data_IF_463858622820
#
_entry.id   IF_463858622820
#
_cell.length_a   1.000
_cell.length_b   1.000
_cell.length_c   1.000
_cell.angle_alpha   90.00
_cell.angle_beta   90.00
_cell.angle_gamma   90.00
#
_symmetry.space_group_name_H-M   'P 1'
#
loop_
_entity.id
_entity.type
_entity.pdbx_description
1 polymer ?
#
# COMPACT_ATOMS: atom_id res chain seq x y z
N UNK A 1 2.46 -13.88 -6.80
CA UNK A 1 0.98 -14.13 -6.31
C UNK A 1 0.30 -13.01 -5.82
N UNK A 2 -0.73 -12.56 -6.02
CA UNK A 2 -1.19 -10.82 -5.69
C UNK A 2 -1.96 -10.64 -4.46
N UNK A 3 -2.41 -9.61 -3.55
CA UNK A 3 -2.91 -9.53 -2.66
C UNK A 3 -3.67 -7.97 -2.28
N UNK A 4 -4.37 -8.18 -1.38
CA UNK A 4 -4.96 -6.32 -1.07
C UNK A 4 -4.46 -6.50 0.28
N UNK A 5 -4.38 -5.33 0.66
CA UNK A 5 -3.96 -4.94 2.36
C UNK A 5 -4.42 -3.14 2.48
N UNK A 6 -4.57 -3.15 3.94
CA UNK A 6 -4.93 -1.99 4.22
C UNK A 6 -3.25 -1.12 5.07
N UNK A 7 -3.03 0.12 4.85
CA UNK A 7 -1.90 0.67 5.47
C UNK A 7 -2.21 0.99 6.95
N UNK A 8 -1.33 0.83 7.44
CA UNK A 8 -1.52 1.26 9.07
C UNK A 8 -0.01 1.83 9.85
N UNK A 9 -0.39 1.99 11.07
CA UNK A 9 0.58 3.11 11.46
C UNK A 9 0.84 1.38 12.85
N UNK A 10 2.10 1.21 12.77
CA UNK A 10 2.36 0.58 13.69
C UNK A 10 3.15 1.03 15.20
N UNK A 11 3.38 0.25 15.96
CA UNK A 11 4.62 0.86 17.48
C UNK A 11 5.74 1.08 17.08
N UNK A 12 6.10 1.32 15.80
CA UNK A 12 7.57 1.91 15.51
C UNK A 12 8.66 1.01 15.52
N UNK A 13 8.27 -0.16 16.05
CA UNK A 13 9.50 -1.27 15.97
C UNK A 13 10.41 -1.82 14.84
N UNK A 14 9.49 -1.74 13.62
CA UNK A 14 10.62 -1.44 12.43
C UNK A 14 11.44 -1.02 12.58
N UNK A 15 11.70 0.28 12.76
CA UNK A 15 12.66 1.53 12.83
C UNK A 15 14.17 0.59 13.64
N UNK A 16 13.25 0.53 14.89
CA UNK A 16 14.95 -0.05 15.52
C UNK A 16 15.27 -1.57 14.50
N UNK A 17 14.38 -2.01 14.57
CA UNK A 17 14.79 -3.76 13.71
C UNK A 17 15.55 -3.45 12.42
N UNK A 18 14.98 -2.22 11.51
CA UNK A 18 16.02 -1.91 10.07
C UNK A 18 17.14 -1.63 10.34
N UNK A 19 17.15 -0.18 11.40
CA UNK A 19 18.60 0.21 11.63
C UNK A 19 19.43 -0.91 12.10
N UNK A 20 19.31 -2.53 13.33
CA UNK A 20 19.42 -3.08 13.78
C UNK A 20 20.23 -4.16 12.67
N UNK A 21 19.48 -4.26 11.73
CA UNK A 21 19.78 -5.25 10.43
C UNK A 21 20.25 -4.48 9.14
N UNK A 22 20.90 -3.14 9.66
CA UNK A 22 20.84 -2.23 8.09
C UNK A 22 22.18 -3.25 7.55
N UNK A 23 23.30 -3.21 8.15
CA UNK A 23 24.60 -3.67 7.46
C UNK A 23 24.12 -4.79 6.96
N UNK A 24 22.98 -6.08 7.08
CA UNK A 24 22.70 -7.13 6.83
C UNK A 24 21.92 -7.43 5.61
N UNK A 25 20.81 -6.25 5.78
CA UNK A 25 20.13 -5.75 4.41
C UNK A 25 21.05 -5.43 2.78
N UNK A 26 21.71 -4.37 3.61
CA UNK A 26 22.70 -4.45 2.19
C UNK A 26 23.47 -5.30 2.01
N UNK A 27 24.05 -5.95 2.55
CA UNK A 27 25.04 -7.27 2.06
C UNK A 27 23.80 -8.03 0.93
N UNK A 28 22.87 -8.49 1.77
CA UNK A 28 21.95 -9.42 1.07
C UNK A 28 21.22 -9.19 -0.08
N UNK A 29 20.93 -7.45 0.07
CA UNK A 29 19.83 -7.00 -0.89
C UNK A 29 20.99 -6.17 -1.99
N UNK A 30 21.69 -5.62 -1.44
CA UNK A 30 22.48 -4.55 -2.54
C UNK A 30 21.33 -3.00 -1.75
N UNK A 31 20.40 -3.06 -1.14
CA UNK A 31 19.49 -2.17 -0.59
C UNK A 31 20.02 -1.36 0.31
N UNK A 32 20.14 0.05 0.25
CA UNK A 32 20.05 0.46 1.78
C UNK A 32 18.90 1.08 2.12
N UNK A 33 18.08 -0.13 3.07
CA UNK A 33 16.67 0.40 3.62
C UNK A 33 16.64 2.13 4.02
N UNK A 34 14.96 2.14 3.65
CA UNK A 34 14.73 3.64 4.55
C UNK A 34 14.24 2.96 5.94
N UNK A 35 14.32 4.07 6.65
CA UNK A 35 14.29 3.93 8.43
C UNK A 35 12.92 3.73 8.89
N UNK A 36 12.80 2.18 8.72
CA UNK A 36 11.22 1.69 9.30
C UNK A 36 10.92 1.00 8.34
N UNK A 37 9.74 0.38 8.60
CA UNK A 37 8.48 -0.43 7.73
C UNK A 37 7.39 0.10 7.00
N UNK A 38 7.20 -0.25 6.18
CA UNK A 38 5.61 -0.21 5.43
C UNK A 38 4.52 -1.24 6.17
N UNK A 39 3.68 -0.87 7.24
CA UNK A 39 2.72 -2.28 8.03
C UNK A 39 1.21 -2.01 6.89
N UNK A 40 1.27 -3.46 6.46
CA UNK A 40 0.18 -3.82 5.68
C UNK A 40 -0.63 -4.94 6.74
N UNK A 41 -1.94 -4.57 7.08
CA UNK A 41 -3.06 -5.49 7.42
C UNK A 41 -3.99 -5.84 6.20
N UNK A 42 -3.49 -7.20 6.15
CA UNK A 42 -3.88 -8.61 4.86
C UNK A 42 -4.82 -8.81 4.70
N UNK A 43 -6.12 -8.52 3.93
CA UNK A 43 -7.34 -9.39 3.81
C UNK A 43 -7.36 -10.82 4.04
N UNK A 44 -6.46 -11.27 4.07
CA UNK A 44 -6.15 -12.96 3.75
C UNK A 44 -4.67 -13.09 4.91
N UNK A 45 -4.72 -14.24 5.92
CA UNK A 45 -3.42 -14.70 6.30
C UNK A 45 -1.96 -14.63 5.22
N UNK A 46 -0.74 -14.58 5.25
CA UNK A 46 0.04 -14.92 4.42
C UNK A 46 1.30 -14.97 5.06
N UNK A 47 2.09 -16.08 5.08
CA UNK A 47 3.45 -16.34 5.27
C UNK A 47 4.39 -15.96 4.33
N UNK A 48 5.20 -14.77 5.34
CA UNK A 48 6.15 -14.79 3.93
C UNK A 48 7.25 -15.52 3.70
N UNK A 49 7.48 -16.75 4.89
CA UNK A 49 8.39 -17.48 4.37
C UNK A 49 8.36 -18.45 3.20
N UNK A 50 7.08 -18.75 2.81
CA UNK A 50 6.49 -19.50 1.60
C UNK A 50 7.07 -18.58 0.75
N UNK A 51 7.27 -17.68 0.28
CA UNK A 51 7.41 -16.76 -0.81
C UNK A 51 8.83 -16.34 -0.32
N UNK A 52 9.58 -16.62 0.01
CA UNK A 52 10.87 -16.15 0.36
C UNK A 52 12.14 -16.84 -0.26
N UNK A 53 13.12 -15.94 -0.73
CA UNK A 53 14.02 -16.13 -1.45
C UNK A 53 15.51 -15.76 -1.06
N UNK A 54 15.21 -15.04 0.13
CA UNK A 54 16.57 -14.54 0.92
C UNK A 54 15.96 -15.28 2.44
N UNK A 55 16.95 -14.98 3.51
CA UNK A 55 17.25 -14.85 4.87
C UNK A 55 18.46 -14.28 5.42
N UNK A 56 17.82 -13.70 6.93
CA UNK A 56 18.73 -12.89 7.32
C UNK A 56 18.72 -14.32 8.53
N UNK A 57 20.24 -14.98 8.63
CA UNK A 57 20.78 -16.12 9.18
C UNK A 57 22.14 -15.77 9.65
N UNK A 58 22.46 -16.85 10.98
CA UNK A 58 23.82 -16.82 11.25
C UNK A 58 24.50 -18.39 11.62
N UNK A 59 25.57 -18.42 11.67
CA UNK A 59 26.22 -19.47 12.05
C UNK A 59 26.90 -19.21 13.95
N UNK A 60 25.82 -19.74 14.59
CA UNK A 60 25.69 -19.79 15.85
C UNK A 60 28.28 -20.44 16.19
N UNK A 61 28.07 -20.36 17.65
CA UNK A 61 29.56 -20.91 17.84
C UNK A 61 29.69 -22.35 17.74
N UNK A 62 28.45 -22.61 18.25
CA UNK A 62 27.87 -24.18 18.49
C UNK A 62 28.00 -24.90 16.45
N UNK A 63 28.37 -24.00 15.72
CA UNK A 63 27.59 -24.55 14.06
C UNK A 63 26.65 -24.95 13.79
N UNK A 64 25.35 -24.37 14.53
CA UNK A 64 24.35 -24.69 14.49
C UNK A 64 23.61 -23.05 13.46
N UNK A 65 23.15 -23.74 12.24
CA UNK A 65 22.37 -22.07 11.76
C UNK A 65 21.23 -21.49 12.53
N UNK A 66 20.60 -20.46 12.60
CA UNK A 66 20.28 -19.51 13.05
C UNK A 66 19.41 -18.47 12.08
N UNK A 67 18.18 -18.75 11.74
CA UNK A 67 17.17 -17.73 10.97
C UNK A 67 16.75 -16.50 11.47
N UNK A 68 16.86 -15.66 11.49
CA UNK A 68 16.37 -14.08 12.23
C UNK A 68 15.21 -13.38 11.42
N UNK A 69 15.36 -13.91 10.22
CA UNK A 69 14.47 -13.55 9.16
C UNK A 69 13.79 -13.99 7.84
N UNK A 70 13.24 -13.97 7.44
CA UNK A 70 12.57 -14.31 6.21
C UNK A 70 11.93 -12.95 5.25
N UNK A 71 12.97 -12.93 3.95
CA UNK A 71 12.77 -11.69 2.94
C UNK A 71 12.21 -12.48 1.61
N UNK A 72 10.97 -12.00 1.09
CA UNK A 72 10.37 -11.95 -0.18
C UNK A 72 10.70 -10.56 -0.97
N UNK A 73 10.64 -10.71 -1.96
CA UNK A 73 10.54 -9.31 -3.16
C UNK A 73 9.22 -9.15 -3.35
N UNK A 74 8.83 -7.99 -3.30
CA UNK A 74 7.01 -7.70 -3.33
C UNK A 74 7.55 -6.29 -4.81
N UNK A 75 6.09 -6.38 -5.49
CA UNK A 75 6.03 -5.20 -5.85
C UNK A 75 4.79 -4.24 -5.05
N UNK A 76 4.65 -3.24 -5.29
CA UNK A 76 3.31 -2.34 -4.90
C UNK A 76 2.84 -1.35 -5.77
N UNK A 77 1.38 -1.09 -5.37
CA UNK A 77 0.78 -0.24 -5.91
C UNK A 77 -0.43 0.11 -5.44
N UNK A 78 -0.57 1.64 -5.37
CA UNK A 78 -2.22 1.60 -4.76
C UNK A 78 -3.36 0.91 -5.60
N UNK A 79 -4.37 0.44 -4.54
CA UNK A 79 -5.75 -0.19 -5.10
C UNK A 79 -6.04 0.33 -5.94
N UNK A 80 -6.94 0.42 -6.56
CA UNK A 80 -8.10 1.03 -7.21
C UNK A 80 -8.72 2.06 -6.03
N UNK A 81 -8.85 2.61 -6.00
CA UNK A 81 -10.33 3.62 -5.53
C UNK A 81 -11.62 3.66 -6.12
N UNK A 82 -12.29 2.85 -5.76
CA UNK A 82 -13.61 3.00 -6.37
C UNK A 82 -14.30 3.93 -6.46
N UNK A 83 -14.27 4.41 -7.66
CA UNK A 83 -14.99 5.65 -7.92
C UNK A 83 -16.21 5.86 -7.43
N UNK A 84 -16.53 6.68 -6.33
CA UNK A 84 -18.16 6.46 -5.92
C UNK A 84 -18.91 7.87 -5.97
N UNK A 85 -18.60 8.42 -6.69
CA UNK A 85 -19.35 9.72 -7.54
C UNK A 85 -18.02 10.67 -7.96
N UNK A 86 -18.74 11.74 -8.48
CA UNK A 86 -17.93 12.78 -9.71
C UNK A 86 -18.79 14.08 -9.05
N UNK A 87 -17.63 15.19 -8.48
CA UNK A 87 -18.19 16.42 -8.39
C UNK A 87 -18.06 17.31 -9.40
N UNK A 88 -19.49 17.64 -10.48
CA UNK A 88 -18.90 18.77 -11.50
C UNK A 88 -18.81 20.39 -11.08
N UNK A 89 -18.12 21.27 -10.73
CA UNK A 89 -18.47 22.37 -10.31
C UNK A 89 -18.51 23.42 -11.03
N UNK A 90 -19.17 23.81 -12.17
CA UNK A 90 -19.33 24.96 -13.02
C UNK A 90 -19.28 24.18 -14.42
N UNK A 91 -18.55 25.59 -15.57
CA UNK A 91 -18.72 24.25 -16.42
C UNK A 91 -17.53 23.77 -17.27
N UNK A 92 -16.51 23.58 -16.62
CA UNK A 92 -14.71 22.96 -16.77
C UNK A 92 -14.24 22.42 -15.78
N UNK A 93 -14.79 22.69 -14.62
CA UNK A 93 -13.92 21.84 -13.14
C UNK A 93 -14.51 20.78 -12.56
N UNK A 94 -13.75 19.56 -12.86
CA UNK A 94 -13.98 18.27 -12.60
C UNK A 94 -13.38 18.05 -10.94
N UNK A 95 -13.96 17.99 -9.82
CA UNK A 95 -13.32 18.07 -8.54
C UNK A 95 -13.73 16.28 -8.02
N UNK A 96 -12.97 15.83 -7.49
CA UNK A 96 -13.13 14.38 -6.85
C UNK A 96 -13.16 14.79 -5.21
N UNK A 97 -14.28 14.00 -4.42
CA UNK A 97 -14.82 14.02 -3.24
C UNK A 97 -14.34 12.54 -2.78
N UNK A 98 -14.26 12.17 -1.82
CA UNK A 98 -13.81 11.40 -0.98
C UNK A 98 -15.40 11.74 0.00
N UNK A 99 -16.24 10.54 -0.33
CA UNK A 99 -17.47 10.79 0.73
C UNK A 99 -17.05 10.53 2.00
N UNK A 100 -17.13 11.15 3.04
CA UNK A 100 -17.07 10.98 4.35
C UNK A 100 -18.61 11.31 5.20
N UNK A 101 -19.61 10.64 5.26
CA UNK A 101 -21.00 10.38 5.87
C UNK A 101 -21.60 11.96 6.27
N UNK A 102 -21.91 12.51 5.13
CA UNK A 102 -22.74 13.34 5.41
C UNK A 102 -23.66 13.25 4.02
N UNK A 103 -24.70 13.15 4.29
CA UNK A 103 -26.02 12.71 3.69
C UNK A 103 -25.83 14.21 2.37
N UNK A 104 -26.50 13.51 0.80
CA UNK A 104 -26.46 15.24 -0.14
C UNK A 104 -26.70 16.13 0.06
N UNK A 105 -28.13 15.98 1.37
CA UNK A 105 -28.91 17.21 1.28
C UNK A 105 -27.68 18.38 2.46
N UNK A 106 -26.94 17.57 3.35
CA UNK A 106 -25.71 18.69 3.68
C UNK A 106 -24.57 19.40 2.83
N UNK A 107 -24.39 18.39 1.85
CA UNK A 107 -23.90 19.47 0.69
C UNK A 107 -25.03 20.78 -0.29
N UNK A 108 -25.96 20.08 -0.37
CA UNK A 108 -26.75 21.25 -0.85
C UNK A 108 -26.64 22.52 -0.15
N UNK A 109 -26.96 22.49 1.38
CA UNK A 109 -27.41 23.39 2.49
C UNK A 109 -25.65 24.70 2.02
N UNK A 110 -24.81 24.06 1.88
CA UNK A 110 -23.64 24.24 1.71
C UNK A 110 -23.41 25.34 -0.53
N UNK A 111 -24.52 25.10 -1.16
CA UNK A 111 -24.44 25.73 -2.29
C UNK A 111 -23.77 25.00 -2.94
N UNK A 112 -23.45 23.74 -2.92
CA UNK A 112 -22.63 22.62 -3.94
C UNK A 112 -23.49 21.71 -4.48
N UNK A 113 -23.49 21.62 -5.94
CA UNK A 113 -24.74 20.52 -6.16
C UNK A 113 -24.00 19.36 -6.23
N UNK A 114 -24.20 18.42 -5.41
CA UNK A 114 -23.72 16.62 -5.30
C UNK A 114 -24.83 16.53 -6.37
N UNK A 115 -24.43 15.99 -7.39
CA UNK A 115 -24.96 15.38 -9.23
C UNK A 115 -25.05 13.90 -8.85
N UNK A 116 -25.74 13.40 -7.89
CA UNK A 116 -26.27 12.27 -8.26
C UNK A 116 -27.56 11.96 -8.49
N UNK A 117 -28.36 13.62 -8.36
CA UNK A 117 -29.45 13.82 -9.67
C UNK A 117 -29.90 13.83 -10.95
N UNK A 118 -28.49 13.89 -11.33
CA UNK A 118 -28.19 14.28 -12.77
C UNK A 118 -27.41 13.51 -13.69
N UNK A 119 -27.73 12.33 -13.85
CA UNK A 119 -27.05 11.39 -14.64
C UNK A 119 -28.17 11.95 -16.04
N UNK A 120 -28.30 13.04 -16.87
CA UNK A 120 -29.50 13.33 -17.56
C UNK A 120 -29.20 12.57 -19.24
N UNK A 121 -28.01 12.31 -19.61
CA UNK A 121 -27.58 12.26 -20.85
C UNK A 121 -26.47 11.02 -21.34
N UNK A 122 -26.57 10.71 -22.68
CA UNK A 122 -25.23 9.65 -22.45
C UNK A 122 -23.97 10.37 -22.89
N UNK A 123 -23.88 11.73 -23.18
CA UNK A 123 -22.96 12.43 -22.49
C UNK A 123 -22.23 12.31 -21.35
N UNK A 124 -23.28 12.83 -20.37
CA UNK A 124 -22.67 12.48 -18.91
C UNK A 124 -21.48 11.10 -18.72
N UNK A 125 -22.91 10.24 -19.26
CA UNK A 125 -22.16 8.63 -18.97
C UNK A 125 -20.52 8.38 -19.65
N UNK A 126 -20.45 9.22 -21.49
CA UNK A 126 -19.43 9.02 -22.32
C UNK A 126 -18.27 10.11 -21.18
N UNK A 127 -18.81 11.35 -20.60
CA UNK A 127 -17.44 12.07 -19.62
C UNK A 127 -16.87 10.99 -18.73
N UNK A 128 -18.19 10.54 -17.51
CA UNK A 128 -17.88 9.58 -16.63
C UNK A 128 -16.66 8.71 -16.51
N UNK A 129 -17.12 7.80 -18.33
CA UNK A 129 -16.17 6.68 -18.33
C UNK A 129 -14.50 7.31 -19.31
N UNK A 130 -14.66 8.56 -19.81
CA UNK A 130 -13.74 9.28 -20.15
C UNK A 130 -12.72 9.32 -18.69
N UNK A 131 -13.27 10.23 -17.67
CA UNK A 131 -12.40 10.57 -16.93
C UNK A 131 -11.78 9.22 -16.04
N UNK A 132 -12.47 8.27 -15.84
CA UNK A 132 -12.72 6.84 -15.62
C UNK A 132 -11.00 6.27 -16.31
N UNK A 133 -11.23 6.54 -17.63
CA UNK A 133 -9.98 5.82 -18.68
C UNK A 133 -8.60 6.74 -19.06
N UNK A 134 -8.89 7.91 -18.23
CA UNK A 134 -7.86 9.22 -17.91
C UNK A 134 -7.03 8.70 -16.82
N UNK A 135 -8.04 8.36 -15.74
CA UNK A 135 -7.42 7.92 -15.05
C UNK A 135 -6.39 6.74 -14.60
N UNK A 136 -7.07 5.84 -15.44
CA UNK A 136 -6.89 4.58 -15.44
C UNK A 136 -5.55 4.67 -16.56
N UNK A 137 -5.38 5.61 -17.58
CA UNK A 137 -4.37 5.81 -18.28
C UNK A 137 -2.80 6.36 -17.56
N UNK A 138 -3.47 6.92 -16.33
CA UNK A 138 -2.35 7.56 -15.73
C UNK A 138 -1.34 6.55 -14.86
N UNK A 139 -0.34 6.50 -15.54
CA UNK A 139 0.92 5.27 -14.91
C UNK A 139 0.67 5.52 -13.29
N UNK A 140 0.34 4.41 -12.62
CA UNK A 140 0.20 4.59 -11.63
C UNK A 140 1.59 4.20 -10.64
N UNK A 141 1.92 5.35 -9.56
CA UNK A 141 3.34 4.96 -8.71
C UNK A 141 3.21 3.51 -8.42
N UNK A 142 4.23 3.02 -8.74
CA UNK A 142 4.77 1.55 -7.99
C UNK A 142 6.29 1.58 -7.63
N UNK A 143 6.18 1.00 -6.04
CA UNK A 143 7.58 0.49 -5.31
C UNK A 143 7.77 -0.94 -5.42
N UNK A 144 8.60 -0.90 -5.62
CA UNK A 144 9.40 -2.18 -5.23
C UNK A 144 9.69 -2.10 -4.20
N UNK A 145 9.77 -3.36 -3.31
CA UNK A 145 10.34 -3.61 -2.25
C UNK A 145 10.86 -5.11 -1.27
N UNK A 146 10.52 -5.38 -0.45
CA UNK A 146 10.98 -6.82 0.25
C UNK A 146 9.63 -6.73 1.62
N UNK A 147 9.21 -7.75 1.27
CA UNK A 147 8.32 -8.35 2.54
C UNK A 147 9.71 -8.57 3.22
N UNK A 148 9.35 -8.37 4.64
CA UNK A 148 10.23 -8.84 5.61
C UNK A 148 9.57 -9.70 6.70
N UNK A 149 9.79 -11.02 7.13
CA UNK A 149 9.02 -11.42 8.52
C UNK A 149 10.33 -12.05 9.03
N UNK A 150 10.24 -11.49 11.03
CA UNK A 150 11.56 -11.65 11.75
C UNK A 150 10.73 -12.93 12.36
N UNK A 151 11.26 -13.61 13.14
CA UNK A 151 11.41 -15.09 13.14
C UNK A 151 11.22 -14.98 14.85
N UNK A 152 11.49 -13.74 15.45
CA UNK A 152 11.49 -13.60 16.77
C UNK A 152 10.19 -12.38 16.91
N UNK A 153 9.55 -12.80 17.82
CA UNK A 153 8.50 -12.03 18.38
C UNK A 153 7.41 -12.92 18.31
N UNK A 154 5.57 -11.70 18.67
CA UNK A 154 4.46 -12.29 18.30
C UNK A 154 4.50 -12.59 16.39
N UNK A 155 4.58 -13.60 16.05
CA UNK A 155 3.70 -13.98 14.57
C UNK A 155 1.94 -13.96 14.65
N UNK A 156 1.71 -12.40 13.22
CA UNK A 156 0.52 -12.15 13.12
C UNK A 156 0.78 -12.29 11.38
N UNK A 157 0.37 -13.22 11.04
CA UNK A 157 0.30 -13.71 9.80
C UNK A 157 -0.81 -12.78 9.24
N UNK A 158 -1.86 -11.64 10.05
CA UNK A 158 -2.46 -11.13 9.49
C UNK A 158 -1.75 -9.68 8.70
N UNK A 159 -0.37 -9.87 9.29
CA UNK A 159 0.45 -8.16 9.25
C UNK A 159 1.70 -8.53 7.96
N UNK A 160 1.92 -7.47 7.76
CA UNK A 160 2.69 -7.69 6.87
C UNK A 160 3.62 -6.37 6.43
N UNK A 161 5.06 -6.61 7.21
CA UNK A 161 6.13 -5.75 7.48
C UNK A 161 6.49 -5.73 5.45
N UNK A 162 6.92 -4.60 5.19
CA UNK A 162 7.36 -4.41 4.10
C UNK A 162 8.75 -3.22 3.90
N UNK A 163 10.06 -3.75 3.48
CA UNK A 163 11.04 -2.46 3.76
C UNK A 163 11.62 -1.83 1.62
N UNK A 164 11.94 -1.08 1.54
CA UNK A 164 12.58 -0.23 0.61
C UNK A 164 13.40 0.72 0.65
N UNK A 165 13.79 1.22 -0.23
CA UNK A 165 15.04 1.95 -0.34
C UNK A 165 14.77 3.52 -0.03
N UNK A 166 13.40 3.46 -0.33
CA UNK A 166 12.28 4.70 -0.13
C UNK A 166 11.60 4.79 0.80
N UNK A 167 10.67 6.18 1.18
CA UNK A 167 9.68 6.48 2.03
C UNK A 167 8.58 5.88 1.00
N UNK A 168 8.07 4.48 1.43
CA UNK A 168 6.68 3.62 0.25
C UNK A 168 5.52 4.93 0.77
N UNK A 169 5.14 5.26 1.36
CA UNK A 169 3.77 6.23 1.75
C UNK A 169 4.43 7.48 0.94
N UNK A 170 5.26 7.73 0.82
CA UNK A 170 5.38 9.60 0.06
C UNK A 170 5.62 8.82 -1.53
N UNK A 171 6.57 7.94 -1.75
CA UNK A 171 6.49 7.78 -2.85
C UNK A 171 5.16 7.30 -3.79
N UNK A 172 3.90 6.44 -3.11
CA UNK A 172 3.12 5.84 -3.41
C UNK A 172 1.80 6.56 -3.01
N UNK A 173 1.82 8.05 -2.62
CA UNK A 173 1.29 8.80 -2.23
C UNK A 173 -0.25 8.41 -1.24
N UNK A 174 -0.08 7.64 -0.41
CA UNK A 174 -0.63 6.83 0.23
C UNK A 174 -0.48 7.27 1.88
N UNK A 175 -1.68 6.77 2.42
CA UNK A 175 -1.78 6.96 4.13
C UNK A 175 -2.21 6.21 4.76
N UNK A 176 -2.17 5.88 5.78
CA UNK A 176 -2.64 5.09 6.80
C UNK A 176 -4.96 4.82 6.08
N UNK A 177 -5.01 3.64 6.38
CA UNK A 177 -6.11 3.36 6.10
C UNK A 177 -6.61 3.09 4.46
N UNK A 178 -5.39 3.84 3.70
CA UNK A 178 -5.49 3.16 2.20
C UNK A 178 -4.93 2.08 1.80
N UNK A 179 -5.85 1.57 0.94
CA UNK A 179 -5.97 0.14 0.38
C UNK A 179 -4.82 0.22 -0.70
N UNK A 180 -4.25 -0.89 -0.85
CA UNK A 180 -2.77 -0.92 -1.69
C UNK A 180 -2.75 -2.82 -2.05
N UNK A 181 -2.32 -2.78 -2.98
CA UNK A 181 -2.03 -3.96 -3.66
C UNK A 181 -0.70 -4.29 -3.58
N UNK A 182 -0.60 -5.63 -3.40
CA UNK A 182 0.88 -6.52 -2.87
C UNK A 182 0.99 -7.30 -4.21
N UNK A 183 2.06 -7.91 -4.80
CA UNK A 183 2.66 -8.65 -5.76
C UNK A 183 4.20 -8.85 -4.82
N UNK A 184 3.87 -10.62 -4.84
CA UNK A 184 4.90 -11.45 -4.18
C UNK A 184 5.30 -11.71 -5.72
N UNK A 185 6.79 -10.78 -6.24
CA UNK A 185 7.62 -11.72 -7.02
C UNK A 185 8.31 -13.19 -7.21
N UNK A 186 8.20 -13.79 -8.31
CA UNK A 186 8.86 -15.17 -7.99
C UNK A 186 10.52 -14.31 -8.75
#
# INVERSE_FOLDING_TARGET
MILEGKVFSGVNRGKELIKKYEPRIIGILGLRPFPGTLNVKMERETDVKSHSTKTIDFLLTDGKRKIDAYLAPVAMKPSQKTLRGVLIEGDETVSTYKWKGKDAFSLRKSGKIATWDIIRSDADRELIEYLKNRKENAQKPECKGWAIQFVSGPHNYAHLEIISGVNIKESLKIKDDDKIRIEFLA
#
